data_IF_448123130857
#
_entry.id   IF_448123130857
#
_cell.length_a   1.000
_cell.length_b   1.000
_cell.length_c   1.000
_cell.angle_alpha   90.00
_cell.angle_beta   90.00
_cell.angle_gamma   90.00
#
_symmetry.space_group_name_H-M   'P 1'
#
loop_
_entity.id
_entity.type
_entity.pdbx_description
1 polymer ?
#
# COMPACT_ATOMS: atom_id res chain seq x y z
N UNK A 1 -8.75 26.14 29.87
CA UNK A 1 -7.65 24.73 30.85
C UNK A 1 -7.74 23.78 30.96
N UNK A 2 -7.32 22.74 30.03
CA UNK A 2 -7.07 21.52 29.72
C UNK A 2 -5.92 21.04 31.11
N UNK A 3 -6.39 20.18 32.33
CA UNK A 3 -5.58 19.75 33.15
C UNK A 3 -4.84 18.54 32.80
N UNK A 4 -3.34 18.96 32.45
CA UNK A 4 -2.50 17.88 32.32
C UNK A 4 -2.69 16.75 32.97
N UNK A 5 -2.71 15.60 32.77
CA UNK A 5 -2.28 14.39 33.69
C UNK A 5 -1.37 14.18 34.35
N UNK A 6 -1.75 13.26 35.66
CA UNK A 6 -1.12 12.88 36.16
C UNK A 6 -0.34 11.66 36.27
N UNK A 7 1.11 11.38 36.47
CA UNK A 7 1.93 10.18 36.22
C UNK A 7 1.39 8.25 36.54
N UNK A 8 0.61 8.45 37.15
CA UNK A 8 -0.54 7.79 37.66
C UNK A 8 -1.40 7.14 36.53
N UNK A 9 -2.35 8.12 36.03
CA UNK A 9 -3.26 8.41 35.38
C UNK A 9 -2.70 7.72 33.58
N UNK A 10 -1.34 7.98 33.52
CA UNK A 10 -0.25 7.76 32.04
C UNK A 10 -0.01 6.33 32.42
N UNK A 11 0.05 6.20 33.60
CA UNK A 11 0.36 4.65 33.98
C UNK A 11 -0.28 3.63 33.67
N UNK A 12 -1.45 3.90 34.02
CA UNK A 12 -2.84 3.28 34.04
C UNK A 12 -3.32 3.12 32.43
N UNK A 13 -3.48 4.52 32.03
CA UNK A 13 -3.54 4.01 30.48
C UNK A 13 -2.54 3.01 29.76
N UNK A 14 -1.45 3.28 29.93
CA UNK A 14 -0.55 2.17 29.42
C UNK A 14 -1.09 1.13 29.76
N UNK A 15 -1.28 0.37 31.16
CA UNK A 15 -1.67 -1.21 30.91
C UNK A 15 -2.86 -1.07 30.99
N UNK A 16 -3.77 -0.56 30.27
CA UNK A 16 -5.56 -0.32 29.62
C UNK A 16 -4.92 -0.39 28.10
N UNK A 17 -4.12 0.36 27.16
CA UNK A 17 -3.92 0.39 26.30
C UNK A 17 -2.89 -1.03 25.77
N UNK A 18 -1.96 -1.63 26.94
CA UNK A 18 -1.84 -2.88 26.81
C UNK A 18 -2.42 -4.28 26.84
N UNK A 19 -3.38 -4.12 27.65
CA UNK A 19 -4.20 -5.21 27.86
C UNK A 19 -5.36 -5.26 26.61
N UNK A 20 -5.91 -4.16 25.93
CA UNK A 20 -6.50 -3.87 24.84
C UNK A 20 -6.10 -4.19 23.44
N UNK A 21 -4.83 -3.96 23.30
CA UNK A 21 -4.01 -4.35 22.07
C UNK A 21 -4.34 -3.09 21.13
N UNK A 22 -4.52 -1.93 21.67
CA UNK A 22 -5.36 -0.90 20.77
C UNK A 22 -3.86 0.10 19.79
N UNK A 23 -2.70 -0.23 20.29
CA UNK A 23 -1.69 0.48 19.83
C UNK A 23 -1.95 0.58 18.61
N UNK A 24 -2.10 0.03 17.23
CA UNK A 24 -2.67 0.32 15.71
C UNK A 24 -3.83 1.32 15.80
N UNK A 25 -4.58 1.92 16.43
CA UNK A 25 -5.32 2.94 16.45
C UNK A 25 -5.15 4.43 17.81
N UNK A 26 -4.18 3.94 18.07
CA UNK A 26 -3.75 5.32 18.79
C UNK A 26 -3.08 6.38 18.34
N UNK A 27 -3.75 7.62 17.67
CA UNK A 27 -3.30 9.02 17.24
C UNK A 27 -2.82 10.08 18.52
N UNK A 28 -2.26 9.74 19.24
CA UNK A 28 -1.24 11.23 19.90
C UNK A 28 -0.88 12.24 19.13
N UNK A 29 -1.40 13.47 19.72
CA UNK A 29 -0.67 14.52 19.23
C UNK A 29 0.01 15.05 20.46
N UNK A 30 1.53 14.99 20.38
CA UNK A 30 1.97 15.13 21.32
C UNK A 30 3.05 16.56 21.24
N UNK A 31 2.49 17.04 22.13
CA UNK A 31 2.63 18.87 22.23
C UNK A 31 2.87 18.92 23.12
N UNK A 32 3.60 18.18 24.00
CA UNK A 32 4.17 18.20 25.54
C UNK A 32 5.26 17.23 25.99
N UNK A 33 6.71 17.13 26.08
CA UNK A 33 7.54 16.78 26.53
C UNK A 33 7.66 15.39 27.39
N UNK A 34 6.31 15.54 28.03
CA UNK A 34 6.25 14.13 29.13
C UNK A 34 5.46 13.28 28.42
N UNK A 35 4.79 13.26 26.65
CA UNK A 35 4.72 12.43 26.02
C UNK A 35 6.15 11.15 26.16
N UNK A 36 7.15 12.37 26.01
CA UNK A 36 8.48 11.32 25.20
C UNK A 36 9.02 10.07 26.34
N UNK A 37 8.61 10.04 27.32
CA UNK A 37 8.92 9.21 28.75
C UNK A 37 8.02 7.99 28.31
N UNK A 38 6.85 8.58 28.71
CA UNK A 38 5.57 7.56 28.11
C UNK A 38 6.01 6.37 26.34
N UNK A 39 6.02 7.08 25.31
CA UNK A 39 7.06 6.40 24.41
C UNK A 39 8.20 5.91 24.47
N UNK A 40 8.65 6.34 25.31
CA UNK A 40 10.13 5.54 25.90
C UNK A 40 9.87 3.82 26.38
N UNK A 41 9.08 3.77 27.33
CA UNK A 41 8.02 2.80 28.70
C UNK A 41 7.29 2.02 27.01
N UNK A 42 7.02 2.44 26.00
CA UNK A 42 6.24 1.94 25.29
C UNK A 42 7.26 1.23 23.85
N UNK A 43 8.32 1.55 24.43
CA UNK A 43 9.46 1.15 23.15
C UNK A 43 10.28 -0.11 23.72
N UNK A 44 10.25 -0.06 24.57
CA UNK A 44 11.22 -1.23 25.70
C UNK A 44 10.14 -2.62 25.92
N UNK A 45 8.57 -2.58 25.57
CA UNK A 45 7.59 -3.52 25.47
C UNK A 45 7.78 -4.62 24.57
N UNK A 46 7.50 -6.14 24.38
CA UNK A 46 7.42 -6.89 23.47
C UNK A 46 6.10 -6.87 22.31
N UNK A 47 5.53 -5.67 22.20
CA UNK A 47 4.32 -5.91 21.74
C UNK A 47 4.70 -5.22 20.33
N UNK A 48 3.84 -6.51 19.22
CA UNK A 48 3.83 -6.83 18.23
C UNK A 48 2.61 -5.51 17.14
N UNK A 49 2.37 -4.47 17.67
CA UNK A 49 2.21 -3.08 17.31
C UNK A 49 2.72 -2.08 17.35
N UNK A 50 3.06 -1.67 16.11
CA UNK A 50 4.00 -0.38 16.14
C UNK A 50 3.68 0.83 15.82
N UNK A 51 2.65 1.75 16.32
CA UNK A 51 2.18 3.11 16.34
C UNK A 51 3.60 4.23 16.43
N UNK A 52 4.27 4.44 16.16
CA UNK A 52 5.25 5.41 16.46
C UNK A 52 4.86 7.00 16.27
N UNK A 53 4.81 7.53 16.62
CA UNK A 53 4.81 9.36 16.78
C UNK A 53 5.48 10.00 17.25
N UNK A 54 6.19 10.92 16.82
CA UNK A 54 7.11 12.42 16.72
C UNK A 54 6.63 13.55 16.24
N UNK A 55 6.03 14.52 17.48
CA UNK A 55 5.82 15.13 17.34
C UNK A 55 6.68 16.50 17.75
N UNK A 56 7.48 17.01 17.19
CA UNK A 56 8.12 18.28 17.48
C UNK A 56 9.17 18.62 18.47
N UNK A 57 10.18 17.51 17.58
CA UNK A 57 11.79 17.85 18.27
C UNK A 57 12.86 17.74 17.08
N UNK A 58 14.06 17.82 17.21
CA UNK A 58 15.00 18.68 16.47
C UNK A 58 15.37 17.28 15.33
N UNK A 59 16.18 17.30 14.67
CA UNK A 59 16.90 16.37 13.34
C UNK A 59 17.43 15.13 14.07
N UNK A 60 17.80 15.64 15.32
CA UNK A 60 18.74 14.68 16.09
C UNK A 60 17.76 13.26 16.26
N UNK A 61 16.50 14.14 16.87
CA UNK A 61 15.22 12.81 17.69
C UNK A 61 14.92 11.91 16.59
N UNK A 62 14.75 12.97 15.12
CA UNK A 62 14.30 11.89 14.02
C UNK A 62 15.44 11.14 13.48
N UNK A 63 16.43 11.30 13.81
CA UNK A 63 17.83 10.51 13.10
C UNK A 63 17.39 9.20 14.17
N UNK A 64 17.36 9.22 15.38
CA UNK A 64 17.39 8.32 16.19
C UNK A 64 16.32 7.45 16.10
N UNK A 65 15.56 8.25 15.99
CA UNK A 65 14.23 7.46 15.41
C UNK A 65 14.24 6.56 14.51
N UNK A 66 15.00 7.05 13.17
CA UNK A 66 14.96 6.42 12.41
C UNK A 66 16.41 5.04 12.49
N UNK A 67 17.39 5.33 13.03
CA UNK A 67 18.19 3.85 13.98
C UNK A 67 17.46 3.06 14.65
N UNK A 68 16.32 3.80 15.32
CA UNK A 68 15.21 2.59 16.03
C UNK A 68 14.51 1.71 15.09
N UNK A 69 14.22 2.61 14.04
CA UNK A 69 13.49 2.16 12.96
C UNK A 69 13.92 0.78 12.50
N UNK A 70 15.73 1.28 12.06
CA UNK A 70 16.40 0.29 11.07
C UNK A 70 17.10 -0.89 11.65
N UNK A 71 17.09 -0.74 12.90
CA UNK A 71 17.19 -2.03 14.07
C UNK A 71 16.10 -2.93 14.30
N UNK A 72 14.79 -2.10 13.91
CA UNK A 72 13.57 -3.17 14.32
C UNK A 72 12.86 -4.09 13.39
N UNK A 73 12.87 -5.26 13.20
CA UNK A 73 12.22 -6.32 12.09
C UNK A 73 10.64 -6.18 12.29
N UNK A 74 9.93 -5.10 12.71
CA UNK A 74 8.61 -5.70 13.01
C UNK A 74 7.53 -4.39 13.13
N UNK A 75 8.07 -3.03 12.79
CA UNK A 75 7.60 -1.72 12.63
C UNK A 75 6.42 -1.32 11.31
N UNK A 76 5.39 -1.93 11.44
CA UNK A 76 4.33 -1.57 9.94
C UNK A 76 3.86 -0.07 10.25
N UNK A 77 4.21 0.68 11.35
CA UNK A 77 3.54 2.15 10.52
C UNK A 77 4.46 2.88 11.36
N UNK A 78 5.33 3.74 10.31
CA UNK A 78 6.09 5.04 10.94
C UNK A 78 5.71 6.34 10.20
N UNK A 79 5.50 7.25 11.36
CA UNK A 79 5.00 9.30 11.35
C UNK A 79 6.11 9.93 11.81
N UNK A 80 6.60 10.53 11.08
CA UNK A 80 7.35 11.77 10.83
C UNK A 80 6.74 13.28 10.61
N UNK A 81 6.81 13.68 12.52
CA UNK A 81 6.55 15.15 11.80
C UNK A 81 7.70 16.00 12.33
N UNK A 82 8.70 16.92 11.23
CA UNK A 82 9.78 17.60 11.24
C UNK A 82 9.52 19.10 10.88
N UNK A 83 9.56 19.95 11.05
CA UNK A 83 9.09 21.26 11.31
C UNK A 83 10.04 22.05 11.04
N UNK A 84 11.55 21.98 10.49
CA UNK A 84 12.85 22.36 9.70
C UNK A 84 13.19 21.21 8.80
N UNK A 85 14.38 21.78 8.50
CA UNK A 85 15.24 21.19 7.01
C UNK A 85 15.46 20.02 7.66
N UNK A 86 14.49 18.91 7.18
CA UNK A 86 14.69 17.44 6.70
C UNK A 86 15.70 16.57 6.49
N UNK A 87 16.82 17.73 5.27
CA UNK A 87 18.12 16.85 4.98
C UNK A 87 18.97 15.91 5.16
N UNK A 88 19.15 15.89 6.59
CA UNK A 88 19.86 14.96 7.62
C UNK A 88 19.29 13.67 7.47
N UNK A 89 18.07 14.12 7.70
CA UNK A 89 17.15 12.43 7.84
C UNK A 89 16.81 11.83 6.45
N UNK A 90 16.90 12.24 5.59
CA UNK A 90 16.65 12.02 4.06
C UNK A 90 17.46 10.71 3.92
N UNK A 91 18.49 10.30 3.89
CA UNK A 91 19.39 9.14 3.57
C UNK A 91 18.67 8.09 4.31
N UNK A 92 18.59 7.90 5.47
CA UNK A 92 17.91 6.92 6.64
C UNK A 92 16.25 6.39 6.67
N UNK A 93 16.09 7.70 6.42
CA UNK A 93 14.44 7.53 6.00
C UNK A 93 14.15 6.15 5.16
N UNK A 94 14.99 6.68 3.59
CA UNK A 94 15.08 5.75 2.73
C UNK A 94 15.78 4.27 2.99
N UNK A 95 16.22 3.95 3.76
CA UNK A 95 16.83 3.05 4.33
C UNK A 95 15.38 2.40 5.11
N UNK A 96 14.68 2.99 5.92
CA UNK A 96 13.98 2.62 6.49
C UNK A 96 12.45 2.01 6.00
N UNK A 97 12.61 2.72 4.52
CA UNK A 97 10.76 2.71 4.04
C UNK A 97 11.27 1.61 3.25
N UNK A 98 12.12 0.77 2.78
CA UNK A 98 12.28 -0.74 2.98
C UNK A 98 11.14 -1.70 3.66
N UNK A 99 11.57 -1.26 5.16
CA UNK A 99 10.78 -2.23 5.89
C UNK A 99 9.60 -1.70 6.51
N UNK A 100 8.84 -0.53 6.32
CA UNK A 100 7.43 -0.42 6.59
C UNK A 100 6.40 -0.80 5.95
N UNK A 101 5.09 -1.02 6.43
CA UNK A 101 4.15 -0.96 6.05
C UNK A 101 2.98 0.22 5.36
N UNK A 102 3.17 0.91 6.52
CA UNK A 102 2.30 2.38 6.28
C UNK A 102 3.04 3.54 6.65
N UNK A 103 3.65 4.45 5.92
CA UNK A 103 4.14 5.36 6.22
C UNK A 103 3.61 7.05 5.84
N UNK A 104 3.46 8.02 7.21
CA UNK A 104 2.85 9.06 7.43
C UNK A 104 4.13 10.44 7.06
N UNK A 105 4.21 10.82 6.46
CA UNK A 105 5.64 11.96 6.42
C UNK A 105 4.76 13.66 6.51
N UNK A 106 4.87 14.16 7.66
CA UNK A 106 4.57 15.39 8.04
C UNK A 106 5.63 16.10 7.90
N UNK A 107 6.75 16.25 6.50
CA UNK A 107 7.90 16.99 7.16
C UNK A 107 7.77 17.78 5.75
N UNK A 108 8.60 19.17 5.82
CA UNK A 108 9.06 20.44 4.76
C UNK A 108 9.75 20.02 4.03
N UNK A 109 9.52 19.20 2.99
CA UNK A 109 10.46 18.44 2.12
C UNK A 109 10.85 19.75 1.04
N UNK A 110 12.22 20.05 0.37
CA UNK A 110 12.70 20.44 -0.54
C UNK A 110 12.47 19.56 -1.63
N UNK A 111 12.48 19.85 -2.71
CA UNK A 111 12.17 19.36 -4.21
C UNK A 111 13.11 18.49 -4.17
N UNK A 112 14.42 17.87 -3.99
CA UNK A 112 15.66 17.28 -4.18
C UNK A 112 14.88 16.33 -2.94
N UNK A 113 14.52 16.42 -1.81
CA UNK A 113 14.38 15.28 -1.39
C UNK A 113 12.81 14.48 -1.62
N UNK A 114 12.14 15.10 -2.15
CA UNK A 114 10.73 14.88 -2.95
C UNK A 114 11.22 13.85 -3.59
N UNK A 115 11.92 14.00 -4.76
CA UNK A 115 12.35 13.47 -5.90
C UNK A 115 13.06 12.01 -5.77
N UNK A 116 13.82 11.57 -4.06
CA UNK A 116 14.81 10.77 -3.71
C UNK A 116 13.80 9.93 -3.22
N UNK A 117 12.47 10.39 -2.26
CA UNK A 117 11.69 9.77 -1.78
C UNK A 117 10.97 9.04 -2.80
N UNK A 118 10.80 9.82 -3.31
CA UNK A 118 9.71 8.96 -4.46
C UNK A 118 10.22 7.86 -5.38
N UNK A 119 11.60 8.62 -5.88
CA UNK A 119 12.62 7.03 -6.38
C UNK A 119 12.73 5.86 -5.54
N UNK A 120 12.66 5.74 -4.06
CA UNK A 120 12.85 5.34 -3.23
C UNK A 120 11.62 4.36 -3.30
N UNK A 121 10.41 5.18 -3.11
CA UNK A 121 9.36 4.47 -3.26
C UNK A 121 8.59 3.77 -4.23
N UNK A 122 8.71 4.04 -5.57
CA UNK A 122 8.95 3.59 -6.66
C UNK A 122 9.16 2.00 -6.99
N UNK A 123 10.02 1.67 -6.27
CA UNK A 123 10.67 0.18 -6.33
C UNK A 123 10.28 -0.62 -4.82
N UNK A 124 9.69 0.37 -3.69
CA UNK A 124 8.65 -0.48 -2.82
C UNK A 124 7.98 -1.13 -2.95
N UNK A 125 7.87 -2.23 -2.26
CA UNK A 125 7.30 -3.27 -2.06
C UNK A 125 6.28 -3.79 -0.68
N UNK A 126 6.60 -2.61 0.29
CA UNK A 126 6.19 -2.39 1.40
C UNK A 126 5.20 -1.72 1.93
N UNK A 127 5.55 -0.55 1.67
CA UNK A 127 4.49 0.57 1.70
C UNK A 127 3.17 0.60 0.70
N UNK A 128 1.94 0.20 1.86
CA UNK A 128 0.63 0.54 1.19
C UNK A 128 0.09 2.02 1.34
N UNK A 129 0.32 2.58 2.43
CA UNK A 129 -0.11 3.87 2.46
C UNK A 129 1.09 4.97 2.58
N UNK A 130 1.14 6.09 2.02
CA UNK A 130 1.45 7.01 2.22
C UNK A 130 0.42 8.36 1.79
N UNK A 131 0.81 9.15 3.09
CA UNK A 131 0.39 10.46 3.58
C UNK A 131 1.42 11.51 3.56
N UNK A 132 1.33 12.72 2.50
CA UNK A 132 2.58 13.37 2.71
C UNK A 132 1.97 14.45 2.97
N UNK A 133 2.53 15.66 3.33
CA UNK A 133 2.44 17.04 3.66
C UNK A 133 3.46 17.52 3.41
N UNK A 134 3.81 18.30 2.29
CA UNK A 134 4.57 19.45 1.33
C UNK A 134 4.69 20.42 0.86
N UNK A 135 5.30 21.83 1.76
CA UNK A 135 5.26 23.12 1.26
C UNK A 135 6.26 23.09 0.10
N UNK A 136 6.78 22.18 -0.34
CA UNK A 136 7.45 22.97 -2.03
C UNK A 136 8.01 21.43 -2.85
N UNK A 137 6.80 21.54 -3.90
CA UNK A 137 7.20 20.36 -5.10
C UNK A 137 7.49 21.21 -6.25
N UNK A 138 8.55 21.09 -6.92
CA UNK A 138 8.85 21.79 -8.04
C UNK A 138 8.59 20.87 -9.47
N UNK A 139 8.93 21.44 -10.62
CA UNK A 139 8.57 20.06 -11.96
C UNK A 139 9.29 18.66 -11.33
N UNK A 140 10.61 18.31 -11.39
CA UNK A 140 10.88 17.37 -10.80
C UNK A 140 10.52 16.34 -9.95
N UNK A 141 10.18 16.35 -8.90
CA UNK A 141 9.32 15.90 -7.87
C UNK A 141 7.64 15.59 -8.17
N UNK A 142 7.05 16.35 -9.24
CA UNK A 142 5.80 15.92 -9.52
C UNK A 142 6.09 14.75 -10.58
N UNK A 143 7.04 15.09 -11.70
CA UNK A 143 7.41 13.65 -12.75
C UNK A 143 8.00 12.71 -11.62
N UNK A 144 8.85 12.98 -11.21
CA UNK A 144 8.92 11.81 -9.94
C UNK A 144 7.89 10.99 -9.14
N UNK A 145 7.04 11.90 -8.64
CA UNK A 145 5.92 11.65 -7.84
C UNK A 145 5.00 10.44 -8.96
N UNK A 146 4.58 11.28 -10.11
CA UNK A 146 4.15 10.58 -11.51
C UNK A 146 4.48 9.22 -11.88
N UNK A 147 5.75 8.84 -11.76
CA UNK A 147 6.63 8.07 -12.28
C UNK A 147 6.66 6.95 -11.02
N UNK A 148 6.44 7.13 -9.76
CA UNK A 148 6.39 6.55 -8.35
C UNK A 148 5.02 5.95 -8.79
N UNK A 149 3.75 6.67 -9.05
CA UNK A 149 2.41 6.22 -8.69
C UNK A 149 2.27 5.57 -10.00
N UNK A 150 3.05 5.72 -10.93
CA UNK A 150 2.70 4.58 -12.35
C UNK A 150 3.21 3.07 -12.31
N UNK A 151 4.63 3.22 -11.58
CA UNK A 151 5.23 1.72 -11.10
C UNK A 151 5.13 0.79 -9.94
N UNK A 152 4.76 1.68 -8.59
CA UNK A 152 4.66 1.42 -7.53
C UNK A 152 3.07 0.59 -7.35
N UNK A 153 3.36 -0.98 -7.01
CA UNK A 153 2.32 -1.97 -7.23
C UNK A 153 1.52 -2.38 -5.41
N UNK A 154 2.16 -1.79 -4.79
CA UNK A 154 1.90 -1.88 -3.11
C UNK A 154 1.19 -0.55 -2.83
N UNK A 155 1.59 0.36 -2.85
CA UNK A 155 0.24 1.46 -2.05
C UNK A 155 -0.93 1.53 -3.13
N UNK A 156 -1.44 1.29 -2.20
CA UNK A 156 -3.02 1.56 -2.18
C UNK A 156 -3.84 2.80 -1.64
N UNK A 157 -3.21 3.76 -0.78
CA UNK A 157 -3.82 4.82 -0.43
C UNK A 157 -2.65 5.86 -0.63
N UNK A 158 -2.84 6.68 -1.45
CA UNK A 158 -2.31 8.15 -1.28
C UNK A 158 -2.64 9.25 -0.93
N UNK A 159 -2.68 10.02 0.45
CA UNK A 159 -2.60 11.54 0.34
C UNK A 159 -1.73 12.51 0.18
N UNK A 160 -2.28 13.64 -0.07
CA UNK A 160 -1.10 14.90 -0.71
C UNK A 160 -1.54 16.19 -0.30
N UNK A 161 -1.22 16.58 0.96
CA UNK A 161 -1.36 17.80 1.29
C UNK A 161 -0.58 18.97 0.89
N UNK A 162 -1.22 19.78 -0.29
CA UNK A 162 -0.41 20.76 -0.28
C UNK A 162 -0.57 22.17 -0.07
N UNK A 163 0.38 22.65 0.92
CA UNK A 163 -0.24 23.92 1.38
C UNK A 163 0.63 25.01 0.46
N UNK A 164 -0.34 25.98 0.21
CA UNK A 164 -0.08 27.43 -0.16
C UNK A 164 0.69 28.22 0.50
N UNK A 165 1.75 28.69 0.73
CA UNK A 165 2.87 29.73 0.25
C UNK A 165 3.40 30.70 -0.57
N UNK A 166 2.28 31.58 -0.89
CA UNK A 166 2.98 32.48 -2.02
C UNK A 166 2.37 32.04 -3.07
N UNK A 167 2.04 33.23 -4.29
CA UNK A 167 1.46 33.09 -5.47
C UNK A 167 2.80 32.45 -6.87
N UNK A 168 3.53 31.98 -6.35
CA UNK A 168 4.53 31.41 -7.70
C UNK A 168 4.63 29.60 -7.48
N UNK A 169 3.66 29.33 -6.39
CA UNK A 169 3.44 27.88 -6.01
C UNK A 169 2.07 27.44 -7.22
N UNK A 170 1.19 28.03 -7.71
CA UNK A 170 0.32 27.73 -8.65
C UNK A 170 0.60 26.70 -9.81
N UNK A 171 1.84 27.31 -10.41
CA UNK A 171 2.16 26.42 -11.58
C UNK A 171 2.80 25.04 -10.91
N UNK A 172 3.53 25.30 -10.22
CA UNK A 172 4.00 23.98 -9.34
C UNK A 172 2.67 22.90 -9.05
N UNK A 173 1.87 23.68 -8.30
CA UNK A 173 0.46 22.58 -8.63
C UNK A 173 -0.09 21.87 -9.69
N UNK A 174 -0.06 23.23 -10.65
CA UNK A 174 -0.97 22.63 -12.03
C UNK A 174 0.26 21.60 -12.70
N UNK A 175 1.56 21.64 -12.36
CA UNK A 175 2.03 20.27 -13.00
C UNK A 175 2.30 18.91 -12.02
N UNK A 176 1.80 19.06 -10.70
CA UNK A 176 1.63 18.45 -10.01
C UNK A 176 0.14 17.22 -10.43
N UNK A 177 -0.46 18.33 -10.93
CA UNK A 177 -1.94 17.66 -11.11
C UNK A 177 -1.95 17.09 -12.27
N UNK A 178 -1.04 17.70 -13.49
CA UNK A 178 -0.82 17.05 -14.77
C UNK A 178 -0.40 15.89 -14.59
N UNK A 179 0.38 15.76 -14.20
CA UNK A 179 1.67 14.42 -13.88
C UNK A 179 0.53 13.14 -12.93
N UNK A 180 0.29 13.62 -12.36
CA UNK A 180 -0.99 12.50 -11.41
C UNK A 180 -1.96 11.96 -12.44
N UNK A 181 -2.65 12.89 -13.55
CA UNK A 181 -3.64 12.72 -14.36
C UNK A 181 -2.91 11.83 -15.75
N UNK A 182 -2.01 11.82 -15.72
CA UNK A 182 -1.41 10.80 -17.05
C UNK A 182 -1.16 9.23 -16.26
N UNK A 183 -0.84 9.50 -14.80
CA UNK A 183 -0.10 8.43 -13.97
C UNK A 183 -1.22 7.26 -13.38
N UNK A 184 -2.33 8.40 -12.56
CA UNK A 184 -3.37 7.54 -11.98
C UNK A 184 -4.27 6.50 -12.70
N UNK A 185 -4.20 6.65 -14.12
CA UNK A 185 -5.28 5.62 -14.54
C UNK A 185 -4.67 4.70 -15.01
N UNK A 186 -3.43 5.02 -15.33
CA UNK A 186 -1.84 3.89 -15.51
C UNK A 186 -2.22 2.90 -14.08
N UNK A 187 -2.38 3.34 -12.99
CA UNK A 187 -2.10 2.18 -11.53
C UNK A 187 -3.33 1.82 -11.88
N UNK A 188 -3.01 0.50 -11.13
CA UNK A 188 -4.63 -0.17 -10.37
C UNK A 188 -4.56 -0.80 -9.61
N UNK A 189 -3.69 -0.73 -8.67
CA UNK A 189 -3.20 -1.04 -7.26
C UNK A 189 -4.12 -0.12 -6.07
N UNK A 190 -4.16 1.38 -6.61
CA UNK A 190 -4.63 2.32 -5.29
C UNK A 190 -6.17 2.55 -5.42
N UNK A 191 -6.59 2.22 -4.31
CA UNK A 191 -7.69 2.74 -3.70
C UNK A 191 -8.33 3.62 -3.11
N UNK A 192 -7.50 4.95 -2.87
CA UNK A 192 -8.11 6.13 -2.29
C UNK A 192 -6.75 6.90 -3.33
N UNK A 193 -7.05 8.25 -3.70
CA UNK A 193 -6.19 8.74 -3.80
C UNK A 193 -7.19 10.68 -2.77
N UNK A 194 -6.15 11.05 -2.46
CA UNK A 194 -6.49 12.50 -1.28
C UNK A 194 -5.45 13.23 -1.96
N UNK A 195 -6.10 14.73 -2.73
CA UNK A 195 -5.55 15.91 -3.38
C UNK A 195 -5.94 16.79 -2.20
N UNK A 196 -5.31 17.49 -1.49
CA UNK A 196 -5.73 18.30 -0.53
C UNK A 196 -4.96 19.51 -1.12
N UNK A 197 -5.93 20.59 -1.35
CA UNK A 197 -5.43 22.30 -1.81
C UNK A 197 -6.14 22.79 -2.11
N UNK A 198 -6.51 24.48 -1.56
CA UNK A 198 -7.59 25.39 -1.81
C UNK A 198 -7.84 25.46 -3.07
N UNK A 199 -7.53 25.57 -3.80
CA UNK A 199 -7.55 25.33 -5.44
C UNK A 199 -8.35 24.62 -6.12
N UNK A 200 -7.80 23.28 -5.65
CA UNK A 200 -7.93 22.47 -6.36
C UNK A 200 -9.40 21.33 -6.14
N UNK A 201 -10.24 22.32 -5.97
CA UNK A 201 -11.86 22.19 -5.49
C UNK A 201 -12.64 21.21 -7.29
N UNK A 202 -11.34 22.13 -8.12
CA UNK A 202 -12.10 22.36 -9.74
C UNK A 202 -11.44 21.02 -10.33
N UNK A 203 -10.35 21.25 -10.34
CA UNK A 203 -9.25 19.81 -11.53
C UNK A 203 -9.40 18.65 -10.35
N UNK A 204 -9.41 17.45 -12.01
CA UNK A 204 -9.52 16.32 -11.81
C UNK A 204 -9.97 15.35 -11.00
N UNK A 205 -10.98 15.93 -10.20
CA UNK A 205 -11.98 14.55 -9.39
C UNK A 205 -12.35 13.65 -9.95
N UNK A 206 -12.62 13.87 -11.37
CA UNK A 206 -13.11 13.01 -12.79
C UNK A 206 -12.74 11.92 -12.85
N UNK A 207 -11.25 12.40 -13.02
CA UNK A 207 -9.84 11.13 -13.68
C UNK A 207 -9.66 10.32 -12.32
N UNK A 208 -9.24 10.87 -11.38
CA UNK A 208 -9.43 10.23 -10.17
C UNK A 208 -10.29 9.32 -9.78
N UNK A 209 -11.16 10.05 -9.79
CA UNK A 209 -12.94 9.09 -8.98
C UNK A 209 -12.91 7.62 -10.26
N UNK A 210 -12.61 8.06 -11.73
CA UNK A 210 -12.84 6.84 -12.46
C UNK A 210 -11.76 5.73 -12.08
N UNK A 211 -10.65 6.27 -12.41
CA UNK A 211 -9.65 5.38 -12.15
C UNK A 211 -9.39 4.52 -10.97
N UNK A 212 -10.06 5.62 -9.69
CA UNK A 212 -10.22 4.39 -8.16
C UNK A 212 -11.30 3.68 -8.32
N UNK A 213 -12.38 4.08 -8.96
CA UNK A 213 -13.74 3.09 -9.24
C UNK A 213 -13.22 1.92 -10.15
N UNK A 214 -12.45 1.86 -11.08
CA UNK A 214 -11.79 0.91 -11.74
C UNK A 214 -11.10 0.14 -10.68
N UNK A 215 -10.48 0.52 -10.15
CA UNK A 215 -9.77 0.18 -9.37
C UNK A 215 -10.77 -1.14 -8.48
N UNK A 216 -11.50 -0.60 -7.58
CA UNK A 216 -11.82 -0.82 -6.67
C UNK A 216 -13.41 -2.03 -7.67
N UNK A 217 -13.64 -1.75 -8.80
CA UNK A 217 -14.08 -2.89 -9.62
C UNK A 217 -13.33 -4.07 -9.64
N UNK A 218 -12.36 -3.73 -9.84
CA UNK A 218 -10.53 -5.37 -10.57
C UNK A 218 -10.76 -5.85 -8.65
N UNK A 219 -10.94 -5.31 -7.76
CA UNK A 219 -10.85 -5.83 -6.66
C UNK A 219 -12.20 -6.36 -6.39
N UNK A 220 -13.04 -6.20 -6.64
CA UNK A 220 -14.59 -6.58 -6.40
C UNK A 220 -14.86 -7.80 -7.31
N UNK A 221 -14.03 -8.01 -8.30
CA UNK A 221 -13.95 -8.72 -9.38
C UNK A 221 -13.17 -10.54 -8.76
N UNK A 222 -11.66 -9.55 -8.44
CA UNK A 222 -10.92 -10.66 -7.99
C UNK A 222 -11.31 -11.26 -6.64
N UNK A 223 -12.57 -11.02 -5.84
CA UNK A 223 -13.50 -11.10 -4.28
C UNK A 223 -14.18 -11.74 -5.06
N UNK A 224 -14.75 -11.86 -6.00
CA UNK A 224 -15.77 -12.80 -6.65
C UNK A 224 -15.21 -13.92 -7.18
N UNK A 225 -14.15 -14.08 -8.09
CA UNK A 225 -13.29 -14.70 -8.12
C UNK A 225 -12.69 -15.97 -6.94
N UNK A 226 -12.62 -15.52 -6.24
CA UNK A 226 -12.03 -16.27 -4.54
C UNK A 226 -13.58 -16.38 -3.99
N UNK A 227 -14.62 -16.04 -4.30
CA UNK A 227 -15.93 -16.51 -3.65
C UNK A 227 -16.33 -17.68 -4.78
N UNK A 228 -15.99 -17.85 -5.66
CA UNK A 228 -16.52 -19.01 -6.41
C UNK A 228 -17.00 -18.78 -8.26
N UNK A 229 -16.54 -17.57 -8.23
CA UNK A 229 -16.87 -17.18 -9.61
C UNK A 229 -16.09 -18.26 -10.35
N UNK A 230 -16.67 -18.52 -12.01
CA UNK A 230 -15.79 -18.99 -13.02
C UNK A 230 -15.53 -17.95 -14.20
N UNK A 231 -15.68 -17.14 -14.06
CA UNK A 231 -16.02 -15.69 -15.02
C UNK A 231 -14.40 -15.24 -15.36
N UNK A 232 -14.13 -15.50 -16.74
CA UNK A 232 -12.77 -15.05 -17.22
C UNK A 232 -11.95 -13.84 -16.73
N UNK A 233 -13.23 -12.93 -17.09
CA UNK A 233 -12.94 -11.30 -15.76
C UNK A 233 -12.47 -11.52 -14.69
N UNK A 234 -13.12 -12.00 -14.02
CA UNK A 234 -13.25 -12.29 -12.37
C UNK A 234 -11.50 -13.19 -11.62
N UNK A 235 -11.34 -13.69 -12.83
CA UNK A 235 -9.94 -14.87 -12.81
C UNK A 235 -8.85 -13.69 -13.55
N UNK A 236 -9.32 -12.90 -14.33
CA UNK A 236 -8.26 -12.38 -14.93
C UNK A 236 -8.21 -11.21 -13.87
N UNK A 237 -8.80 -10.56 -12.88
CA UNK A 237 -8.81 -9.54 -11.98
C UNK A 237 -7.86 -10.17 -11.16
N UNK A 238 -8.50 -11.56 -10.39
CA UNK A 238 -7.34 -12.02 -9.11
C UNK A 238 -6.01 -12.27 -10.01
N UNK A 239 -5.28 -12.81 -10.94
CA UNK A 239 -4.78 -13.30 -11.38
C UNK A 239 -3.45 -11.56 -11.37
N UNK A 240 -3.94 -10.71 -11.42
CA UNK A 240 -3.68 -9.22 -11.65
C UNK A 240 -3.10 -8.75 -10.03
N UNK A 241 -4.21 -9.25 -9.27
CA UNK A 241 -4.22 -8.59 -7.93
C UNK A 241 -3.87 -9.68 -6.72
N UNK A 242 -3.52 -10.92 -6.87
CA UNK A 242 -3.12 -11.88 -6.04
C UNK A 242 -1.68 -11.96 -5.24
N UNK A 243 -1.01 -10.94 -5.69
CA UNK A 243 0.11 -10.56 -4.94
C UNK A 243 -0.14 -8.98 -4.17
N UNK A 244 -0.85 -8.40 -4.07
CA UNK A 244 -1.13 -7.01 -4.08
C UNK A 244 -1.81 -7.05 -2.53
N UNK A 245 -1.55 -5.55 -1.82
CA UNK A 245 -2.02 -5.08 -0.54
C UNK A 245 -3.48 -4.98 -0.63
N UNK A 246 -3.93 -4.11 -2.11
CA UNK A 246 -5.10 -4.21 -2.04
C UNK A 246 -6.34 -5.08 -1.64
N UNK A 247 -5.77 -6.33 -2.27
CA UNK A 247 -6.79 -7.34 -2.43
C UNK A 247 -6.91 -8.05 -0.50
N UNK A 248 -5.81 -8.39 -0.33
CA UNK A 248 -5.58 -8.53 1.20
C UNK A 248 -6.28 -7.82 2.26
N UNK A 249 -6.28 -6.34 2.11
CA UNK A 249 -7.14 -5.30 2.60
C UNK A 249 -8.70 -5.84 2.54
N UNK A 250 -8.88 -5.75 1.31
CA UNK A 250 -10.48 -5.78 0.86
C UNK A 250 -11.08 -7.19 1.16
N UNK A 251 -10.40 -8.86 1.30
CA UNK A 251 -10.26 -9.62 1.73
C UNK A 251 -10.55 -9.49 3.42
N UNK A 252 -9.76 -9.15 4.27
CA UNK A 252 -10.01 -8.87 5.55
C UNK A 252 -10.98 -8.21 5.92
N UNK A 253 -11.51 -7.12 5.22
CA UNK A 253 -12.92 -6.42 5.53
C UNK A 253 -14.20 -7.39 5.14
N UNK A 254 -14.41 -8.06 4.07
CA UNK A 254 -15.04 -9.01 3.55
C UNK A 254 -15.34 -10.17 4.53
N UNK A 255 -14.44 -10.87 5.04
CA UNK A 255 -14.40 -11.64 5.96
C UNK A 255 -14.55 -12.03 7.29
N UNK A 256 -14.68 -10.11 7.81
CA UNK A 256 -14.11 -10.07 9.26
C UNK A 256 -13.41 -10.70 9.76
N UNK A 257 -11.93 -11.47 9.33
CA UNK A 257 -10.85 -11.94 10.18
C UNK A 257 -9.76 -11.17 10.18
N UNK A 258 -8.70 -10.98 11.39
CA UNK A 258 -7.61 -10.38 11.51
C UNK A 258 -6.72 -11.38 10.96
N UNK A 259 -7.01 -12.87 10.69
CA UNK A 259 -5.83 -13.79 10.56
C UNK A 259 -5.71 -13.69 9.28
N UNK A 260 -4.03 -13.30 9.28
CA UNK A 260 -3.07 -13.56 7.84
C UNK A 260 -3.02 -14.53 7.54
N UNK A 261 -3.52 -16.04 8.38
CA UNK A 261 -3.10 -17.33 7.88
C UNK A 261 -4.46 -17.60 7.26
N UNK A 262 -5.54 -17.11 7.68
CA UNK A 262 -6.96 -17.53 7.10
C UNK A 262 -7.15 -16.58 5.39
N UNK A 263 -6.73 -15.23 5.86
CA UNK A 263 -6.56 -14.70 3.97
C UNK A 263 -5.52 -15.32 3.11
N UNK A 264 -4.13 -15.85 3.58
CA UNK A 264 -3.65 -16.69 2.77
C UNK A 264 -3.99 -17.61 2.08
N UNK A 265 -4.84 -18.74 2.88
CA UNK A 265 -5.73 -19.96 2.77
C UNK A 265 -6.51 -19.75 1.65
N UNK A 266 -7.52 -18.30 1.79
CA UNK A 266 -8.15 -18.30 0.43
C UNK A 266 -7.59 -17.93 -1.00
N UNK A 267 -6.29 -16.85 -0.67
CA UNK A 267 -6.13 -16.70 -1.59
C UNK A 267 -5.30 -17.49 -2.71
N UNK A 268 -4.86 -18.81 -1.54
CA UNK A 268 -3.91 -20.10 -2.01
C UNK A 268 -4.62 -21.37 -3.09
N UNK A 269 -6.13 -21.45 -2.30
CA UNK A 269 -7.12 -21.98 -2.46
C UNK A 269 -7.27 -21.66 -4.23
N UNK A 270 -7.68 -20.19 -4.61
CA UNK A 270 -7.87 -19.52 -5.73
C UNK A 270 -7.00 -19.35 -6.83
N UNK A 271 -5.29 -19.16 -6.26
CA UNK A 271 -4.62 -19.94 -7.13
C UNK A 271 -4.71 -20.94 -7.72
N UNK A 272 -4.73 -22.06 -7.03
CA UNK A 272 -4.95 -23.37 -6.76
C UNK A 272 -6.07 -23.56 -8.47
N UNK A 273 -7.40 -22.88 -7.64
CA UNK A 273 -8.08 -23.29 -8.87
C UNK A 273 -7.91 -22.54 -10.01
N UNK A 274 -7.51 -21.43 -9.83
CA UNK A 274 -7.23 -20.48 -11.70
C UNK A 274 -6.04 -21.59 -12.33
N UNK A 275 -5.08 -22.96 -12.04
CA UNK A 275 -4.22 -22.95 -12.40
C UNK A 275 -4.93 -24.46 -13.04
N UNK A 276 -5.84 -25.22 -12.34
CA UNK A 276 -6.98 -26.31 -12.63
C UNK A 276 -7.98 -26.09 -13.30
N UNK A 277 -8.47 -25.52 -12.99
CA UNK A 277 -9.86 -24.85 -14.51
C UNK A 277 -9.54 -23.69 -15.77
N UNK A 278 -7.79 -23.29 -15.65
CA UNK A 278 -7.36 -22.26 -16.85
C UNK A 278 -8.09 -22.55 -18.22
N UNK A 279 -7.99 -24.18 -18.82
CA UNK A 279 -8.56 -23.81 -19.77
C UNK A 279 -10.04 -23.82 -20.05
N UNK A 280 -11.22 -23.96 -18.74
CA UNK A 280 -12.05 -23.51 -18.86
C UNK A 280 -12.75 -21.98 -18.40
N UNK A 281 -11.93 -21.88 -17.70
CA UNK A 281 -12.18 -20.04 -17.26
C UNK A 281 -10.89 -19.08 -18.97
N UNK A 282 -10.51 -19.59 -19.63
CA UNK A 282 -9.96 -18.91 -20.72
C UNK A 282 -11.25 -19.37 -21.82
N UNK A 283 -12.53 -20.26 -22.11
CA UNK A 283 -12.97 -20.99 -22.80
C UNK A 283 -12.58 -22.07 -23.55
N UNK A 284 -11.22 -22.51 -23.18
CA UNK A 284 -10.81 -23.29 -24.40
C UNK A 284 -11.54 -24.86 -24.46
N UNK A 285 -12.18 -25.04 -22.91
CA UNK A 285 -12.74 -26.56 -22.96
C UNK A 285 -14.13 -25.92 -22.25
N UNK A 286 -15.37 -26.82 -22.28
CA UNK A 286 -16.65 -26.44 -21.50
C UNK A 286 -16.21 -27.11 -19.92
N UNK A 287 -15.89 -27.71 -19.85
CA UNK A 287 -15.65 -28.69 -18.59
C UNK A 287 -14.20 -29.41 -17.91
N UNK A 288 -13.59 -30.24 -19.12
CA UNK A 288 -12.68 -31.33 -19.15
C UNK A 288 -11.64 -30.94 -20.64
N UNK A 289 -10.54 -31.41 -20.00
CA UNK A 289 -9.75 -31.35 -21.46
C UNK A 289 -9.68 -32.66 -21.50
N UNK A 290 -9.63 -32.69 -22.74
CA UNK A 290 -9.64 -34.36 -23.87
C UNK A 290 -9.15 -34.04 -24.89
N UNK A 291 -7.70 -34.51 -25.34
CA UNK A 291 -7.21 -34.57 -26.14
C UNK A 291 -7.29 -35.56 -27.55
N UNK A 292 -7.17 -35.29 -28.85
CA UNK A 292 -7.79 -36.59 -29.66
C UNK A 292 -6.82 -37.82 -29.33
N UNK A 293 -6.98 -38.70 -30.03
CA UNK A 293 -6.49 -39.99 -30.52
C UNK A 293 -5.06 -39.84 -30.86
N UNK A 294 -4.13 -39.98 -30.70
CA UNK A 294 -2.82 -39.52 -31.23
C UNK A 294 -1.90 -40.97 -31.89
N UNK A 295 -1.42 -41.14 -33.31
CA UNK A 295 -1.12 -42.31 -33.51
C UNK A 295 0.24 -42.92 -33.42
N UNK A 296 0.75 -42.32 -32.57
CA UNK A 296 2.10 -42.76 -31.88
C UNK A 296 2.03 -42.03 -30.61
N UNK A 297 2.81 -42.95 -29.81
CA UNK A 297 3.14 -43.59 -28.36
C UNK A 297 3.96 -42.06 -27.72
N UNK A 298 3.53 -40.90 -27.88
CA UNK A 298 3.60 -39.45 -27.40
C UNK A 298 2.71 -39.47 -26.03
N UNK A 299 3.13 -39.17 -25.18
CA UNK A 299 2.59 -38.30 -23.89
C UNK A 299 1.63 -37.03 -24.10
N UNK A 300 0.38 -37.73 -24.01
CA UNK A 300 -0.69 -36.38 -24.38
C UNK A 300 -1.22 -36.05 -22.64
N UNK A 301 -1.76 -34.56 -22.81
CA UNK A 301 -1.77 -33.35 -21.93
C UNK A 301 -2.56 -34.12 -21.10
N UNK A 302 -4.02 -34.68 -21.62
CA UNK A 302 -5.52 -35.18 -20.83
C UNK A 302 -4.80 -36.41 -20.15
N UNK A 303 -3.89 -37.04 -20.47
CA UNK A 303 -3.57 -37.81 -19.45
C UNK A 303 -1.95 -37.82 -18.26
N UNK A 304 -1.99 -36.32 -18.61
CA UNK A 304 -0.86 -36.06 -17.52
C UNK A 304 -1.92 -35.84 -15.89
N UNK A 305 -1.23 -36.09 -14.67
CA UNK A 305 -2.02 -36.04 -13.92
C UNK A 305 -2.23 -34.12 -13.16
N UNK A 306 -3.47 -33.99 -12.93
CA UNK A 306 -3.80 -33.20 -12.42
C UNK A 306 -2.97 -31.85 -11.49
N UNK A 307 -1.79 -32.35 -10.57
CA UNK A 307 -0.84 -31.55 -10.76
C UNK A 307 0.24 -31.28 -12.06
N UNK A 308 0.51 -32.08 -12.76
CA UNK A 308 1.53 -31.60 -13.85
C UNK A 308 0.56 -30.66 -14.63
N UNK A 309 -0.51 -30.66 -14.86
CA UNK A 309 -1.51 -30.18 -15.93
C UNK A 309 -1.27 -28.54 -15.21
N UNK A 310 -1.48 -28.50 -13.94
CA UNK A 310 -1.66 -27.57 -13.30
C UNK A 310 0.21 -26.47 -12.81
N UNK A 311 0.66 -27.26 -12.93
CA UNK A 311 2.27 -26.84 -13.27
C UNK A 311 2.37 -26.11 -14.23
N UNK A 312 2.02 -27.36 -15.64
CA UNK A 312 2.26 -26.21 -16.99
C UNK A 312 1.30 -24.69 -16.91
N UNK A 313 0.01 -24.81 -16.93
CA UNK A 313 -0.98 -23.87 -16.49
C UNK A 313 0.07 -22.69 -15.56
N UNK A 314 0.40 -22.85 -14.46
CA UNK A 314 1.30 -22.02 -13.97
C UNK A 314 2.53 -20.69 -14.52
N UNK A 315 2.31 -21.52 -15.65
CA UNK A 315 3.60 -20.65 -16.70
C UNK A 315 2.62 -19.74 -17.65
N UNK A 316 1.47 -19.95 -17.44
CA UNK A 316 0.65 -19.30 -18.67
C UNK A 316 -0.03 -17.96 -18.08
N UNK A 317 -0.91 -17.30 -18.50
CA UNK A 317 -1.77 -16.14 -18.02
C UNK A 317 -3.16 -16.14 -19.10
N UNK A 318 -3.64 -15.68 -18.46
CA UNK A 318 -5.76 -15.79 -19.29
C UNK A 318 -5.67 -14.53 -19.87
N UNK A 319 -4.53 -13.95 -20.00
CA UNK A 319 -4.31 -12.70 -21.49
C UNK A 319 -3.33 -13.54 -22.66
N UNK A 320 -2.93 -15.22 -22.62
CA UNK A 320 -2.49 -15.68 -23.85
C UNK A 320 -2.98 -15.86 -24.45
N UNK A 321 -4.95 -16.24 -23.80
CA UNK A 321 -5.90 -16.94 -25.03
C UNK A 321 -6.79 -15.64 -25.63
N UNK A 322 -6.75 -14.93 -26.81
CA UNK A 322 -7.73 -13.89 -26.93
C UNK A 322 -9.24 -14.77 -27.08
N UNK A 323 -10.23 -13.77 -26.83
CA UNK A 323 -11.53 -14.08 -27.06
C UNK A 323 -11.85 -13.95 -28.37
N UNK A 324 -12.31 -15.42 -28.78
CA UNK A 324 -12.76 -15.27 -29.59
C UNK A 324 -13.81 -13.96 -30.32
#
# INVERSE_FOLDING_TARGET
MTSTPSEDELSNLFALVQRIGVFSRLRFNWINPRGSDFAKGAMTSQVSSTTRNIDNHGVADAMEFLETLASTRKISVAWLECVKSAQPVVPKLIDTVARTKELLLRLNLSDAFAVSLFRALERNRSVSVLEIRCLKFGRESAAALARMVKRNRSMTTLKIDLREHDRYQEIQLLSICRELEEAIPRNRFLLDVQLRTKEVKRYNDSIIRSAIRRNHGLVNQALRFIKGSMKKEDALAFEILQNCASLRLSLRVNLNTSDESDMERYIDEARKRLSFDYFVLVGVVKAKIACHPHLKGSTRFDKLSKLMQAHICSFLSLTDVVDC
#
